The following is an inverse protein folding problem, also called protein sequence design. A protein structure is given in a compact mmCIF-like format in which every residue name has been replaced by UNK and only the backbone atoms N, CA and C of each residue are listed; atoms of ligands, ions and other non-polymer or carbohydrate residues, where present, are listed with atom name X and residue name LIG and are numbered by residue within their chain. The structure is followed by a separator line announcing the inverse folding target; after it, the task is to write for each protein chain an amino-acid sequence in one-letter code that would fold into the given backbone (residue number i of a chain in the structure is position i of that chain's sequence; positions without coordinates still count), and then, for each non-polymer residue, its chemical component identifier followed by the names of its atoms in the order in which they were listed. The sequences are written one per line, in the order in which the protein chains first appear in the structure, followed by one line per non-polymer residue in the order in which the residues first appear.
data_IF_668351454155
#
_entry.id   IF_668351454155
#
_cell.length_a   1.000
_cell.length_b   1.000
_cell.length_c   1.000
_cell.angle_alpha   90.00
_cell.angle_beta   90.00
_cell.angle_gamma   90.00
#
_symmetry.space_group_name_H-M   'P 1'
#
loop_
_entity.id
_entity.type
_entity.pdbx_description
1 polymer ?
#
# COMPACT_ATOMS: atom_id res chain seq x y z
N UNK A 1 17.64 -14.45 13.03
CA UNK A 1 15.87 -14.72 12.77
C UNK A 1 15.58 -15.74 13.19
N UNK A 2 14.53 -15.87 14.07
CA UNK A 2 13.85 -17.48 14.76
C UNK A 2 12.89 -17.56 13.52
N UNK A 3 12.04 -18.76 14.00
CA UNK A 3 10.83 -19.54 12.94
C UNK A 3 9.93 -18.13 13.81
N UNK A 4 10.12 -17.48 14.75
CA UNK A 4 8.60 -17.12 15.16
C UNK A 4 9.24 -15.83 14.19
N UNK A 5 10.22 -15.22 14.34
CA UNK A 5 10.20 -13.90 13.49
C UNK A 5 9.87 -14.02 11.61
N UNK A 6 10.49 -14.86 11.25
CA UNK A 6 9.59 -15.40 10.13
C UNK A 6 8.79 -15.37 9.59
N UNK A 7 7.65 -16.31 10.39
CA UNK A 7 6.06 -16.51 10.45
C UNK A 7 5.79 -15.03 10.27
N UNK A 8 6.21 -14.14 11.30
CA UNK A 8 5.53 -12.78 11.46
C UNK A 8 6.14 -12.09 9.65
N UNK A 9 7.00 -11.91 9.50
CA UNK A 9 7.27 -11.61 8.48
C UNK A 9 6.65 -12.39 7.00
N UNK A 10 6.29 -13.33 7.13
CA UNK A 10 5.23 -13.93 6.11
C UNK A 10 3.70 -13.56 6.16
N UNK A 11 3.53 -13.43 7.37
CA UNK A 11 2.17 -12.88 7.42
C UNK A 11 2.22 -11.26 7.11
N UNK A 12 3.41 -10.30 7.22
CA UNK A 12 3.34 -8.69 6.89
C UNK A 12 2.94 -9.23 5.24
N UNK A 13 4.35 -9.81 4.56
CA UNK A 13 4.02 -10.27 3.51
C UNK A 13 2.66 -10.40 2.83
N UNK A 14 2.34 -11.11 3.69
CA UNK A 14 0.32 -12.11 2.88
C UNK A 14 -0.39 -10.41 2.90
N UNK A 15 -0.31 -9.80 4.16
CA UNK A 15 -1.10 -8.69 4.65
C UNK A 15 -1.33 -7.91 3.33
N UNK A 16 0.26 -7.38 2.69
CA UNK A 16 0.43 -6.65 1.51
C UNK A 16 0.17 -7.56 0.15
N UNK A 17 0.14 -8.80 0.24
CA UNK A 17 -0.51 -9.31 -1.00
C UNK A 17 -2.19 -9.12 -0.95
N UNK A 18 -2.77 -9.41 0.15
CA UNK A 18 -3.74 -9.36 0.46
C UNK A 18 -4.38 -7.79 0.13
N UNK A 19 -3.64 -6.71 -0.10
CA UNK A 19 -3.94 -5.54 -0.40
C UNK A 19 -4.39 -5.15 -1.71
N UNK A 20 -3.29 -5.80 -3.00
CA UNK A 20 -3.53 -5.70 -3.93
C UNK A 20 -4.56 -6.76 -4.40
N UNK A 21 -4.92 -7.50 -4.04
CA UNK A 21 -6.47 -8.56 -4.70
C UNK A 21 -7.50 -7.56 -4.00
N UNK A 22 -7.24 -7.08 -3.12
CA UNK A 22 -8.78 -6.73 -2.76
C UNK A 22 -8.90 -5.10 -3.16
N UNK A 23 -7.76 -4.33 -3.19
CA UNK A 23 -7.69 -3.59 -4.25
C UNK A 23 -8.70 -3.70 -5.69
N UNK A 24 -7.39 -4.63 -6.66
CA UNK A 24 -7.94 -4.89 -8.26
C UNK A 24 -9.52 -5.62 -7.81
N UNK A 25 -10.07 -6.20 -6.80
CA UNK A 25 -11.69 -6.68 -6.80
C UNK A 25 -12.61 -5.35 -6.62
N UNK A 26 -12.05 -4.43 -6.28
CA UNK A 26 -12.89 -3.48 -5.38
C UNK A 26 -13.62 -4.20 -4.28
N UNK A 27 -12.53 -4.84 -3.58
CA UNK A 27 -13.80 -5.59 -2.23
C UNK A 27 -13.40 -3.83 -1.20
N UNK A 28 -13.90 -3.68 -0.97
CA UNK A 28 -14.11 -2.10 -0.30
C UNK A 28 -14.01 -2.34 1.08
N UNK A 29 -14.59 -3.02 1.69
CA UNK A 29 -14.64 -3.28 3.09
C UNK A 29 -13.08 -4.46 4.03
N UNK A 30 -13.20 -5.51 2.89
CA UNK A 30 -11.57 -6.27 3.57
C UNK A 30 -10.56 -5.35 2.99
N UNK A 31 -10.50 -4.55 1.82
CA UNK A 31 -8.95 -3.72 1.59
C UNK A 31 -9.16 -2.87 2.91
N UNK A 32 -10.25 -2.06 3.32
CA UNK A 32 -10.10 -1.12 3.99
C UNK A 32 -10.08 -2.09 6.34
N UNK A 33 -10.16 -3.38 6.24
CA UNK A 33 -9.64 -3.98 6.85
C UNK A 33 -8.58 -4.20 7.56
N UNK A 34 -7.45 -3.96 6.56
CA UNK A 34 -6.36 -4.06 6.58
C UNK A 34 -5.83 -2.99 6.97
N UNK A 35 -6.22 -1.96 7.41
CA UNK A 35 -5.45 -0.97 7.96
C UNK A 35 -5.95 -0.52 9.47
N UNK A 36 -5.02 -0.12 10.10
CA UNK A 36 -5.21 0.61 11.79
C UNK A 36 -6.17 1.84 11.25
N UNK A 37 -6.84 2.02 12.65
CA UNK A 37 -7.82 3.33 12.88
C UNK A 37 -6.94 4.70 12.38
N UNK A 38 -6.03 4.88 13.16
CA UNK A 38 -5.11 5.78 12.81
C UNK A 38 -4.27 5.56 11.44
N UNK A 39 -4.49 5.03 10.37
CA UNK A 39 -3.54 4.64 9.63
C UNK A 39 -3.06 5.75 8.08
N UNK A 40 -2.29 6.02 7.80
CA UNK A 40 -2.34 6.99 7.03
C UNK A 40 -1.95 6.67 5.69
N UNK A 41 -2.15 6.68 4.39
CA UNK A 41 -1.86 7.00 3.41
C UNK A 41 -1.35 7.81 2.74
N UNK A 42 -0.04 8.40 2.13
CA UNK A 42 0.56 9.36 1.76
C UNK A 42 0.95 8.76 0.10
N UNK A 43 0.13 9.20 -0.85
CA UNK A 43 0.04 9.31 -2.22
C UNK A 43 0.82 10.74 -2.76
N UNK A 44 1.28 11.02 -4.20
CA UNK A 44 1.27 12.25 -4.71
C UNK A 44 0.16 13.32 -4.93
N UNK A 45 0.23 14.36 -4.99
CA UNK A 45 -1.15 15.10 -5.00
C UNK A 45 -1.55 14.93 -6.30
N UNK A 46 -1.02 14.09 -7.28
CA UNK A 46 -2.01 14.05 -8.41
C UNK A 46 -2.95 12.48 -8.45
N UNK A 47 -2.48 11.68 -7.43
CA UNK A 47 -3.25 10.72 -6.79
C UNK A 47 -3.89 10.51 -5.43
N UNK A 48 -4.33 12.13 -5.08
CA UNK A 48 -5.18 11.97 -3.76
C UNK A 48 -4.80 12.74 -2.62
N UNK A 49 -3.06 12.58 -2.62
CA UNK A 49 -2.24 13.31 -1.87
C UNK A 49 -2.07 12.47 -0.21
N UNK A 50 -2.37 13.21 0.69
CA UNK A 50 -2.30 12.13 2.14
C UNK A 50 -3.57 11.99 2.78
N UNK A 51 -4.50 10.38 3.14
CA UNK A 51 -5.38 10.60 3.62
C UNK A 51 -5.00 9.83 4.68
N UNK A 52 -5.75 10.22 6.12
CA UNK A 52 -5.86 10.44 7.49
C UNK A 52 -6.36 9.77 8.39
N UNK A 53 -6.38 8.48 8.59
CA UNK A 53 -7.58 8.09 9.59
C UNK A 53 -8.32 7.05 8.50
N UNK A 54 -8.96 5.79 9.16
CA UNK A 54 -9.32 4.20 8.56
C UNK A 54 -10.58 4.98 7.78
N UNK A 55 -11.28 6.01 8.31
CA UNK A 55 -12.41 6.39 8.08
C UNK A 55 -12.30 7.68 6.59
N UNK A 56 -10.98 8.24 6.82
CA UNK A 56 -10.87 8.75 5.55
C UNK A 56 -10.19 7.99 4.10
N UNK A 57 -9.84 7.25 4.47
CA UNK A 57 -9.16 6.03 3.60
C UNK A 57 -10.21 5.35 2.85
N UNK A 58 -11.48 4.70 3.96
CA UNK A 58 -12.88 4.10 3.26
C UNK A 58 -13.43 5.04 2.31
N UNK A 59 -13.78 6.11 2.85
CA UNK A 59 -14.36 7.35 1.64
C UNK A 59 -13.32 7.59 0.38
N UNK A 60 -12.53 7.56 0.55
CA UNK A 60 -11.37 7.87 -0.75
C UNK A 60 -11.43 6.68 -2.11
N UNK A 61 -11.43 5.50 -0.80
CA UNK A 61 -11.08 3.81 -2.24
C UNK A 61 -12.97 3.94 -2.37
N UNK A 62 -13.78 3.89 -1.73
CA UNK A 62 -14.94 4.01 -1.98
C UNK A 62 -15.18 5.10 -3.03
N UNK A 63 -15.26 6.26 -3.43
CA UNK A 63 -14.77 7.33 -4.55
C UNK A 63 -14.52 6.94 -5.48
N UNK A 64 -13.06 6.04 -4.98
CA UNK A 64 -12.27 5.65 -6.49
C UNK A 64 -12.89 4.01 -7.09
N UNK A 65 -13.40 3.25 -6.16
CA UNK A 65 -13.83 2.57 -6.46
C UNK A 65 -15.15 3.09 -7.47
N UNK A 66 -16.06 4.12 -6.82
CA UNK A 66 -17.08 4.09 -7.95
C UNK A 66 -17.20 4.54 -8.94
N UNK A 67 -16.07 5.43 -9.15
CA UNK A 67 -15.59 6.57 -10.06
C UNK A 67 -14.80 5.70 -11.53
N UNK A 68 -13.96 4.98 -10.79
CA UNK A 68 -13.14 3.79 -12.13
C UNK A 68 -12.95 2.44 -12.09
N UNK A 69 -13.60 1.88 -10.49
CA UNK A 69 -13.01 0.72 -10.36
C UNK A 69 -14.34 -0.37 -11.39
N UNK A 70 -13.89 -1.65 -11.71
CA UNK A 70 -15.03 -2.62 -12.55
C UNK A 70 -15.15 -2.01 -13.70
N UNK A 71 -15.62 -0.80 -13.87
CA UNK A 71 -16.60 -0.46 -15.66
C UNK A 71 -15.85 -0.33 -16.62
N UNK A 72 -14.67 0.46 -16.31
CA UNK A 72 -13.46 1.41 -16.87
C UNK A 72 -12.33 1.08 -16.87
N UNK A 73 -11.84 0.50 -15.44
CA UNK A 73 -10.44 0.18 -15.00
C UNK A 73 -10.27 -1.85 -14.61
N UNK A 74 -10.02 -2.13 -15.83
CA UNK A 74 -8.97 -3.41 -14.82
C UNK A 74 -7.48 -3.29 -14.32
N UNK A 75 -7.33 -3.08 -13.56
CA UNK A 75 -5.88 -3.10 -12.83
C UNK A 75 -5.39 -4.20 -12.64
N UNK A 76 -3.88 -4.73 -12.46
CA UNK A 76 -3.58 -5.66 -11.79
C UNK A 76 -2.23 -4.98 -11.03
N UNK A 77 -2.36 -4.97 -9.46
CA UNK A 77 -0.81 -4.36 -8.37
C UNK A 77 -0.07 -5.55 -8.52
N UNK A 78 0.63 -5.82 -9.33
CA UNK A 78 2.03 -7.00 -9.29
C UNK A 78 2.93 -6.45 -7.65
N UNK A 79 2.69 -6.60 -6.40
CA UNK A 79 3.86 -6.12 -5.52
C UNK A 79 4.90 -7.42 -5.27
N UNK A 80 6.22 -6.40 -5.53
CA UNK A 80 7.32 -7.80 -5.68
C UNK A 80 8.27 -6.97 -4.70
N UNK A 81 9.21 -8.45 -4.48
CA UNK A 81 10.67 -8.08 -4.04
C UNK A 81 10.12 -7.50 -2.53
N UNK A 82 9.68 -8.49 -1.61
CA UNK A 82 9.46 -7.52 -0.12
C UNK A 82 10.86 -7.78 0.51
N UNK A 83 10.78 -6.52 1.39
CA UNK A 83 11.77 -6.30 2.42
C UNK A 83 11.48 -6.13 3.75
N UNK A 84 11.49 -6.90 4.44
CA UNK A 84 10.94 -6.23 5.70
C UNK A 84 11.52 -6.58 6.84
N UNK A 85 11.25 -5.71 7.83
CA UNK A 85 12.14 -5.23 8.62
C UNK A 85 11.36 -5.31 10.18
N UNK A 86 11.35 -6.51 11.08
CA UNK A 86 10.58 -6.61 12.39
C UNK A 86 11.38 -4.91 13.39
N UNK A 87 10.82 -3.78 13.89
CA UNK A 87 11.40 -3.02 14.22
C UNK A 87 10.89 -3.06 15.77
N UNK A 88 10.66 -4.21 16.14
CA UNK A 88 10.03 -4.35 17.55
C UNK A 88 8.95 -5.32 17.58
N UNK A 89 8.34 -5.83 18.73
CA UNK A 89 7.09 -7.10 19.05
C UNK A 89 6.01 -7.17 17.88
N UNK A 90 5.27 -5.92 18.16
CA UNK A 90 4.15 -5.42 17.31
C UNK A 90 4.36 -4.63 16.64
N UNK A 91 5.67 -3.82 15.85
CA UNK A 91 5.76 -2.79 14.86
C UNK A 91 7.05 -4.03 13.61
N UNK A 92 6.55 -3.03 12.52
CA UNK A 92 7.66 -3.73 11.73
C UNK A 92 7.24 -2.74 10.30
N UNK A 93 8.75 -2.20 9.86
CA UNK A 93 8.55 -1.58 8.33
C UNK A 93 9.14 -2.58 6.92
N UNK A 94 8.45 -2.01 5.92
CA UNK A 94 8.14 -3.18 4.87
C UNK A 94 8.36 -2.51 3.52
N UNK A 95 9.08 -2.61 2.89
CA UNK A 95 9.24 -2.03 1.12
C UNK A 95 9.05 -3.08 0.04
N UNK A 96 8.46 -2.45 -0.96
CA UNK A 96 8.23 -4.06 -1.89
C UNK A 96 8.06 -2.51 -3.44
N UNK A 97 8.28 -3.52 -4.66
CA UNK A 97 8.10 -2.68 -5.89
C UNK A 97 6.89 -3.10 -6.20
N UNK A 98 6.34 -1.95 -6.98
CA UNK A 98 4.86 -2.06 -7.70
C UNK A 98 5.51 -2.08 -9.01
N UNK A 99 4.24 -3.02 -9.84
CA UNK A 99 3.79 -2.94 -11.18
C UNK A 99 2.98 -2.60 -11.42
N UNK A 100 2.42 -1.63 -11.47
CA UNK A 100 0.35 -1.61 -11.58
C UNK A 100 0.42 -1.32 -13.09
N UNK A 101 -0.21 -2.55 -13.31
CA UNK A 101 -0.88 -2.58 -15.11
C UNK A 101 -2.12 -2.35 -15.08
N UNK A 102 -2.50 -1.95 -16.41
CA UNK A 102 -3.84 -1.00 -16.73
C UNK A 102 -4.46 -1.74 -18.39
N UNK A 103 -5.19 -2.29 -17.80
CA UNK A 103 -5.71 -3.35 -19.01
C UNK A 103 -6.99 -2.61 -19.67
N UNK A 104 -7.71 -1.53 -19.22
CA UNK A 104 -8.53 -0.52 -19.55
C UNK A 104 -8.26 -0.63 -20.87
N UNK A 105 -8.96 -0.54 -22.11
CA UNK A 105 -9.25 0.15 -23.18
C UNK A 105 -8.02 -0.41 -24.16
N UNK A 106 -7.67 0.00 -25.20
CA UNK A 106 -7.46 -0.01 -26.31
C UNK A 106 -5.43 0.53 -26.46
N UNK A 107 -5.05 0.41 -25.27
CA UNK A 107 -3.29 0.41 -24.83
C UNK A 107 -3.01 -0.68 -25.50
N UNK A 108 -1.60 -0.24 -26.23
CA UNK A 108 -0.52 -1.67 -26.36
C UNK A 108 0.31 -1.57 -25.34
N UNK A 109 0.12 -0.38 -24.54
CA UNK A 109 1.51 -0.92 -23.36
C UNK A 109 0.15 -0.64 -21.88
N UNK A 110 0.13 -1.98 -21.24
CA UNK A 110 -0.45 -1.71 -20.34
C UNK A 110 0.17 -1.31 -19.03
N UNK A 111 1.45 -1.19 -18.85
CA UNK A 111 2.51 -0.51 -18.34
C UNK A 111 1.89 0.64 -17.61
N UNK A 112 0.97 1.09 -16.05
CA UNK A 112 0.50 1.88 -15.92
C UNK A 112 1.79 2.87 -15.56
N UNK A 113 2.06 2.39 -13.99
CA UNK A 113 3.24 3.02 -13.09
C UNK A 113 4.34 1.51 -12.70
N UNK A 114 5.33 2.32 -12.19
CA UNK A 114 6.37 1.38 -11.52
C UNK A 114 6.23 2.02 -10.25
N UNK A 115 6.45 1.49 -9.11
CA UNK A 115 6.83 2.51 -8.34
C UNK A 115 7.12 1.50 -6.59
N UNK A 116 7.50 2.21 -6.04
CA UNK A 116 7.75 1.48 -4.54
C UNK A 116 7.55 1.67 -3.48
N UNK A 117 6.49 1.12 -2.67
CA UNK A 117 5.80 0.81 -1.34
C UNK A 117 6.65 1.25 -0.04
N UNK A 118 6.17 2.13 0.34
CA UNK A 118 7.33 2.28 2.10
C UNK A 118 6.73 2.25 3.05
N UNK A 119 6.28 0.90 3.74
CA UNK A 119 5.04 0.79 4.78
C UNK A 119 5.85 0.52 6.22
N UNK A 120 4.48 1.05 6.96
CA UNK A 120 4.77 0.70 8.80
C UNK A 120 3.79 -0.45 9.09
N UNK A 121 3.82 -1.04 9.75
CA UNK A 121 2.73 -1.71 10.00
C UNK A 121 3.08 -1.95 11.67
N UNK A 122 1.70 -2.26 12.06
CA UNK A 122 1.64 -2.08 13.82
C UNK A 122 0.70 -3.47 14.05
N UNK A 123 0.91 -4.68 15.00
CA UNK A 123 0.29 -5.86 15.33
C UNK A 123 -0.62 -5.35 16.46
N UNK A 124 -1.83 -5.27 16.13
CA UNK A 124 -3.09 -5.31 16.74
C UNK A 124 -4.05 -6.46 17.14
N UNK A 125 -4.13 -6.77 18.28
CA UNK A 125 -4.99 -7.73 18.39
C UNK A 125 -4.51 -9.46 17.81
N UNK A 126 -2.63 -9.24 17.98
CA UNK A 126 -2.49 -10.24 17.06
C UNK A 126 -2.61 -10.68 15.65
N UNK A 127 -3.05 -9.82 14.89
CA UNK A 127 -2.96 -9.26 13.74
C UNK A 127 -2.74 -8.09 13.16
N UNK A 128 -1.45 -8.40 12.10
CA UNK A 128 -0.88 -7.43 11.59
C UNK A 128 -1.53 -6.30 10.95
N UNK A 129 -1.73 -5.17 10.82
CA UNK A 129 -2.24 -3.76 10.40
C UNK A 129 -1.19 -2.64 9.63
N UNK A 130 -1.82 -2.61 8.42
CA UNK A 130 -1.33 -1.41 7.92
C UNK A 130 -1.41 0.11 8.59
N UNK A 131 -0.22 0.59 9.31
CA UNK A 131 -0.39 1.75 9.83
C UNK A 131 -0.31 2.99 9.07
N UNK A 132 1.41 2.54 8.05
CA UNK A 132 1.59 4.20 7.32
C UNK A 132 1.80 3.05 6.06
N UNK A 133 1.34 3.75 4.85
CA UNK A 133 2.09 3.73 3.29
C UNK A 133 2.36 4.83 2.58
N UNK A 134 3.15 4.61 1.87
CA UNK A 134 3.83 5.62 0.82
C UNK A 134 4.30 5.03 -0.07
N UNK A 135 3.59 5.42 -1.25
CA UNK A 135 3.84 4.68 -2.60
C UNK A 135 4.44 6.38 -3.02
N UNK A 136 5.74 5.78 -3.64
CA UNK A 136 7.26 7.09 -4.55
C UNK A 136 7.12 6.00 -5.94
N UNK A 137 7.03 6.98 -6.45
CA UNK A 137 6.94 6.49 -8.55
C UNK A 137 8.09 6.66 -9.36
N UNK A 138 8.15 5.32 -9.73
CA UNK A 138 9.66 5.41 -10.50
C UNK A 138 9.09 5.60 -11.61
N UNK A 139 8.14 5.49 -12.49
CA UNK A 139 7.70 5.57 -13.89
C UNK A 139 5.85 5.89 -14.15
N UNK A 140 5.69 6.79 -14.28
CA UNK A 140 6.52 7.55 -15.87
C UNK A 140 7.31 9.01 -14.89
N UNK A 141 6.64 8.74 -13.80
CA UNK A 141 7.51 10.14 -13.22
C UNK A 141 8.05 9.92 -12.09
N UNK A 142 9.10 10.44 -12.09
CA UNK A 142 10.17 9.64 -10.93
C UNK A 142 10.16 10.22 -9.71
N UNK A 143 9.72 10.22 -8.78
CA UNK A 143 10.01 10.62 -7.76
C UNK A 143 11.01 9.96 -6.79
N UNK A 144 12.08 10.46 -6.37
CA UNK A 144 13.46 9.77 -5.77
C UNK A 144 12.61 9.42 -4.27
N UNK A 145 13.16 8.33 -3.67
CA UNK A 145 12.54 7.46 -2.73
C UNK A 145 13.95 7.49 -1.70
N UNK A 146 13.56 6.91 -0.67
CA UNK A 146 15.09 6.39 0.20
C UNK A 146 15.39 5.15 -0.28
N UNK A 147 16.14 4.71 0.51
CA UNK A 147 17.03 2.87 -0.13
C UNK A 147 16.52 1.95 0.85
N UNK A 148 16.03 2.45 2.01
CA UNK A 148 15.64 1.30 3.10
C UNK A 148 14.51 1.18 3.38
N UNK A 149 14.14 0.24 4.16
CA UNK A 149 12.27 0.70 4.97
C UNK A 149 12.30 1.07 5.83
N UNK A 150 11.50 1.83 6.34
CA UNK A 150 11.25 3.44 7.36
C UNK A 150 11.21 4.34 6.65
N UNK A 151 10.96 4.29 5.40
CA UNK A 151 11.53 5.84 4.93
C UNK A 151 9.80 6.83 5.24
N UNK A 152 10.65 7.99 6.10
CA UNK A 152 9.76 8.77 6.75
C UNK A 152 8.43 8.64 5.81
N UNK A 153 7.44 9.11 6.31
CA UNK A 153 5.78 9.80 5.85
C UNK A 153 6.38 10.55 6.15
N UNK A 154 5.61 11.79 5.02
CA UNK A 154 6.21 13.67 5.49
C UNK A 154 4.52 14.06 5.54
N UNK A 155 3.53 13.39 5.09
CA UNK A 155 2.46 13.91 5.20
C UNK A 155 1.94 14.50 6.36
N UNK A 156 2.26 13.46 7.48
CA UNK A 156 2.37 13.63 9.30
C UNK A 156 3.60 14.44 10.10
N UNK A 157 3.34 15.64 9.03
CA UNK A 157 4.26 16.03 10.01
C UNK A 157 4.18 16.66 11.08
N UNK A 158 5.17 16.75 11.87
CA UNK A 158 5.27 17.61 13.43
C UNK A 158 4.32 18.11 13.14
N UNK A 159 3.01 18.51 14.00
CA UNK A 159 2.35 19.62 14.46
C UNK A 159 1.97 19.31 15.63
#
# INVERSE_FOLDING_TARGET
MTVEELLEIEEIKKLRSQYSHFYDANSLENLVDLFTEDAVCEWDASHGGCWIGKKQIRANYKRYFDEFGNKEWIVMHAITNPWIELTGKDTAEGRYFLLDFNFCGLTQDPLGCIGVYDDAYKKIDGKWKIHRTRLDFLYPDRIITGGTPGHRIVCVTDQ
#
